data_IF_427668417277
#
_entry.id   IF_427668417277
#
_cell.length_a   1.000
_cell.length_b   1.000
_cell.length_c   1.000
_cell.angle_alpha   90.00
_cell.angle_beta   90.00
_cell.angle_gamma   90.00
#
_symmetry.space_group_name_H-M   'P 1'
#
loop_
_entity.id
_entity.type
_entity.pdbx_description
1 polymer ?
#
# COMPACT_ATOMS: atom_id res chain seq x y z
N UNK A 1 25.43 32.12 43.51
CA UNK A 1 24.48 31.10 42.15
C UNK A 1 25.05 30.85 41.30
N UNK A 2 25.59 29.43 40.82
CA UNK A 2 26.96 29.29 40.14
C UNK A 2 26.01 28.49 38.59
N UNK A 3 26.21 29.73 38.03
CA UNK A 3 25.32 29.26 36.44
C UNK A 3 25.52 27.67 36.08
N UNK A 4 26.71 26.97 36.32
CA UNK A 4 26.99 25.56 36.17
C UNK A 4 25.69 24.79 37.00
N UNK A 5 25.21 24.84 38.10
CA UNK A 5 24.92 23.93 38.81
C UNK A 5 23.43 24.34 38.79
N UNK A 6 22.51 25.53 37.98
CA UNK A 6 21.56 25.25 37.38
C UNK A 6 21.36 24.70 36.05
N UNK A 7 22.06 24.68 34.82
CA UNK A 7 22.50 23.93 33.88
C UNK A 7 22.61 22.47 33.85
N UNK A 8 23.28 21.96 34.79
CA UNK A 8 23.42 20.78 35.33
C UNK A 8 21.42 20.03 36.20
N UNK A 9 21.24 20.84 37.05
CA UNK A 9 19.74 20.29 37.54
C UNK A 9 18.89 20.58 36.04
N UNK A 10 19.11 21.50 35.37
CA UNK A 10 17.84 21.76 34.55
C UNK A 10 18.43 20.07 33.33
N UNK A 11 19.54 19.62 33.41
CA UNK A 11 18.95 18.41 32.35
C UNK A 11 19.30 17.19 33.09
N UNK A 12 19.48 17.23 34.52
CA UNK A 12 18.59 15.88 35.05
C UNK A 12 17.43 15.99 34.89
N UNK A 13 16.71 16.79 35.04
CA UNK A 13 14.62 17.35 35.06
C UNK A 13 14.02 16.98 33.55
N UNK A 14 15.13 17.27 32.45
CA UNK A 14 14.09 17.55 31.50
C UNK A 14 14.01 15.64 31.10
N UNK A 15 15.20 14.55 31.17
CA UNK A 15 14.79 13.61 31.24
C UNK A 15 13.06 12.66 31.79
N UNK A 16 12.87 13.28 32.82
CA UNK A 16 11.67 12.88 33.52
C UNK A 16 10.20 13.99 33.13
N UNK A 17 10.49 14.44 32.26
CA UNK A 17 8.95 15.40 31.66
C UNK A 17 8.96 14.43 30.30
N UNK A 18 9.92 14.05 29.13
CA UNK A 18 9.98 13.19 27.95
C UNK A 18 9.81 11.87 28.45
N UNK A 19 9.82 11.39 28.61
CA UNK A 19 9.63 9.55 29.38
C UNK A 19 8.43 9.33 29.60
N UNK A 20 7.88 8.96 29.03
CA UNK A 20 6.71 7.81 28.98
C UNK A 20 5.24 8.32 28.83
N UNK A 21 5.00 9.70 28.12
CA UNK A 21 3.63 10.32 27.63
C UNK A 21 3.25 9.22 26.25
N UNK A 22 3.03 7.77 26.36
CA UNK A 22 2.27 7.69 24.75
C UNK A 22 1.09 8.24 25.40
N UNK A 23 0.66 9.06 24.82
CA UNK A 23 -1.02 9.47 24.68
C UNK A 23 -1.30 8.74 23.33
N UNK A 24 -2.24 7.64 24.00
CA UNK A 24 -3.04 6.54 24.02
C UNK A 24 -3.66 7.49 22.82
N UNK A 25 -3.85 7.41 21.79
CA UNK A 25 -4.93 7.83 20.75
C UNK A 25 -6.56 7.91 21.11
N UNK A 26 -7.19 8.84 21.45
CA UNK A 26 -8.46 8.88 21.73
C UNK A 26 -9.10 7.50 20.91
N UNK A 27 -9.81 6.81 21.30
CA UNK A 27 -10.84 5.43 21.29
C UNK A 27 -11.56 6.29 20.42
N UNK A 28 -11.30 6.24 19.18
CA UNK A 28 -12.09 6.90 17.51
C UNK A 28 -13.38 5.08 17.16
N UNK A 29 -14.12 5.61 17.29
CA UNK A 29 -15.24 4.76 16.51
C UNK A 29 -14.74 4.55 15.25
N UNK A 30 -13.76 4.62 14.95
CA UNK A 30 -13.33 4.74 13.26
C UNK A 30 -13.43 2.86 12.85
N UNK A 31 -13.73 2.46 12.05
CA UNK A 31 -14.03 1.04 11.52
C UNK A 31 -12.48 1.60 10.56
N UNK A 32 -11.68 -0.08 10.14
CA UNK A 32 -10.98 0.15 9.13
C UNK A 32 -11.29 -1.71 8.19
N UNK A 33 -11.44 -1.46 7.59
CA UNK A 33 -11.83 -2.90 6.65
C UNK A 33 -10.71 -2.58 5.64
N UNK A 34 -10.12 -3.67 5.84
CA UNK A 34 -8.97 -4.26 4.89
C UNK A 34 -9.26 -5.74 3.93
N UNK A 35 -9.16 -5.20 2.64
CA UNK A 35 -10.19 -6.25 1.57
C UNK A 35 -8.10 -6.65 1.03
N UNK A 36 -7.70 -7.38 1.04
CA UNK A 36 -6.37 -8.47 0.76
C UNK A 36 -7.55 -9.51 -1.13
N UNK A 37 -7.18 -8.64 -2.06
CA UNK A 37 -7.87 -9.44 -3.42
C UNK A 37 -7.08 -10.43 -3.68
N UNK A 38 -6.65 -11.89 -3.31
CA UNK A 38 -6.66 -13.11 -4.17
C UNK A 38 -6.91 -13.26 -5.32
N UNK A 39 -5.58 -13.99 -6.11
CA UNK A 39 -5.63 -13.81 -7.63
C UNK A 39 -5.01 -12.95 -8.11
N UNK A 40 -4.37 -12.67 -9.78
CA UNK A 40 -3.73 -12.05 -10.50
C UNK A 40 -4.67 -11.01 -11.08
N UNK A 41 -4.33 -9.96 -10.64
CA UNK A 41 -4.90 -8.68 -11.62
C UNK A 41 -3.81 -8.06 -12.18
N UNK A 42 -3.91 -7.07 -13.64
CA UNK A 42 -3.56 -6.81 -14.27
C UNK A 42 -3.31 -5.12 -13.59
N UNK A 43 -2.45 -4.95 -12.61
CA UNK A 43 -2.78 -3.54 -11.73
C UNK A 43 -2.29 -2.03 -12.98
N UNK A 44 -1.22 -2.68 -13.84
CA UNK A 44 -0.87 -1.68 -14.82
C UNK A 44 -2.08 -1.22 -15.86
N UNK A 45 -2.85 -2.30 -15.86
CA UNK A 45 -4.47 -1.83 -16.48
C UNK A 45 -5.55 -0.92 -15.37
N UNK A 46 -5.37 -1.23 -14.46
CA UNK A 46 -6.16 -0.36 -13.16
C UNK A 46 -5.72 1.02 -12.94
N UNK A 47 -4.45 1.30 -12.31
CA UNK A 47 -3.63 2.42 -12.48
C UNK A 47 -2.73 2.59 -13.65
N UNK A 48 -3.23 2.99 -14.96
CA UNK A 48 -2.28 3.35 -16.01
C UNK A 48 -1.38 4.05 -16.09
N UNK A 49 -0.24 3.75 -15.77
CA UNK A 49 1.31 4.84 -16.29
C UNK A 49 1.18 5.41 -17.38
N UNK A 50 0.64 6.29 -17.84
CA UNK A 50 -0.22 7.09 -19.22
C UNK A 50 0.83 7.97 -19.79
N UNK A 51 1.91 8.28 -19.20
CA UNK A 51 3.18 8.73 -19.61
C UNK A 51 4.35 8.04 -19.83
N UNK A 52 4.22 6.41 -19.59
CA UNK A 52 5.39 5.47 -19.70
C UNK A 52 5.11 4.94 -21.62
N UNK A 53 5.87 5.82 -22.36
CA UNK A 53 6.33 4.61 -23.46
C UNK A 53 6.27 3.11 -23.20
N UNK A 54 7.00 2.77 -22.28
CA UNK A 54 7.48 1.14 -21.90
C UNK A 54 6.34 0.52 -21.59
N UNK A 55 5.29 1.05 -21.34
CA UNK A 55 4.07 0.59 -20.91
C UNK A 55 3.22 0.12 -22.01
N UNK A 56 3.69 1.20 -22.96
CA UNK A 56 2.94 0.65 -24.49
C UNK A 56 3.64 -0.20 -25.32
N UNK A 57 4.42 0.04 -25.16
CA UNK A 57 6.39 -0.64 -25.97
C UNK A 57 5.58 -2.40 -25.45
N UNK A 58 5.57 -2.26 -24.18
CA UNK A 58 5.53 -3.61 -23.77
C UNK A 58 4.24 -4.48 -23.93
N UNK A 59 3.19 -3.48 -24.22
CA UNK A 59 1.76 -4.10 -24.47
C UNK A 59 0.52 -3.35 -25.36
N UNK A 60 1.48 -3.96 -26.73
CA UNK A 60 0.84 -3.36 -28.20
C UNK A 60 -0.51 -3.51 -28.14
N UNK A 61 -1.45 -4.94 -27.59
CA UNK A 61 -2.24 -4.97 -27.91
C UNK A 61 -3.39 -5.35 -26.29
N UNK A 62 -2.77 -4.46 -25.15
CA UNK A 62 -3.23 -4.40 -24.10
C UNK A 62 -3.64 -3.10 -23.54
N UNK A 63 -2.42 -2.11 -24.26
CA UNK A 63 -2.15 -1.02 -23.38
C UNK A 63 -3.78 -0.04 -23.75
N UNK A 64 -4.21 0.61 -22.54
CA UNK A 64 -5.37 1.86 -22.23
C UNK A 64 -4.50 2.92 -23.23
N UNK A 65 -5.65 3.55 -24.08
CA UNK A 65 -5.49 4.69 -24.61
C UNK A 65 -5.28 5.88 -23.38
N UNK A 66 -3.64 7.04 -23.94
CA UNK A 66 -3.70 8.36 -23.14
C UNK A 66 -5.36 8.69 -23.18
N UNK A 67 -5.17 9.54 -21.79
CA UNK A 67 -6.79 10.22 -21.87
C UNK A 67 -7.22 11.25 -23.07
N UNK A 68 -8.44 10.86 -23.10
CA UNK A 68 -9.07 11.55 -24.44
C UNK A 68 -10.30 12.06 -24.24
N UNK A 69 -10.82 13.20 -24.07
CA UNK A 69 -12.17 13.46 -23.85
C UNK A 69 -12.99 13.04 -24.60
N UNK A 70 -12.58 13.00 -26.12
CA UNK A 70 -13.51 12.61 -27.23
C UNK A 70 -13.62 11.14 -27.57
N UNK A 71 -13.14 9.73 -26.54
CA UNK A 71 -12.90 8.74 -26.37
C UNK A 71 -13.16 8.05 -25.30
N UNK A 72 -14.39 7.42 -24.98
CA UNK A 72 -14.94 6.83 -23.77
C UNK A 72 -14.28 5.75 -23.34
N UNK A 73 -13.40 4.86 -24.21
CA UNK A 73 -12.38 3.61 -23.62
C UNK A 73 -10.93 4.09 -23.46
N UNK A 74 -11.13 5.17 -23.70
CA UNK A 74 -9.40 5.78 -22.84
C UNK A 74 -9.49 5.99 -21.47
N UNK A 75 -8.05 5.86 -21.06
CA UNK A 75 -7.81 6.15 -19.44
C UNK A 75 -8.50 7.23 -19.18
N UNK A 76 -8.95 7.49 -17.72
CA UNK A 76 -9.98 8.60 -16.90
C UNK A 76 -8.18 9.41 -16.00
N UNK A 77 -8.03 10.15 -16.52
CA UNK A 77 -6.88 10.92 -15.80
C UNK A 77 -7.12 10.98 -14.20
N UNK A 78 -5.76 10.64 -13.86
CA UNK A 78 -5.57 10.97 -12.56
C UNK A 78 -4.75 12.04 -12.04
N UNK A 79 -3.78 12.13 -12.67
CA UNK A 79 -2.67 13.16 -12.96
C UNK A 79 -1.96 13.30 -14.43
N UNK A 80 -1.10 13.96 -14.43
CA UNK A 80 -0.31 14.34 -15.79
C UNK A 80 0.58 12.44 -16.08
N UNK A 81 0.32 11.97 -15.29
CA UNK A 81 1.70 10.74 -15.19
C UNK A 81 0.66 9.39 -15.37
N UNK A 82 -0.42 9.52 -14.59
CA UNK A 82 -1.38 7.97 -14.03
C UNK A 82 -2.58 8.66 -14.42
N UNK A 83 -3.48 7.19 -15.17
CA UNK A 83 -4.70 7.42 -15.21
C UNK A 83 -5.44 6.01 -14.88
N UNK A 84 -7.33 5.91 -14.90
CA UNK A 84 -7.41 4.57 -14.18
C UNK A 84 -8.52 4.10 -15.52
N UNK A 85 -8.33 3.05 -14.96
CA UNK A 85 -8.77 1.81 -16.11
C UNK A 85 -10.47 2.57 -16.53
N UNK A 86 -10.63 3.22 -18.02
CA UNK A 86 -12.36 3.41 -18.14
C UNK A 86 -13.58 2.75 -17.57
N UNK A 87 -13.38 1.18 -17.57
CA UNK A 87 -14.86 0.74 -16.31
C UNK A 87 -14.59 0.42 -15.12
N UNK A 88 -14.07 1.82 -15.01
CA UNK A 88 -14.08 2.28 -13.23
C UNK A 88 -14.66 3.67 -13.28
N UNK A 89 -14.90 4.44 -14.27
CA UNK A 89 -15.75 5.60 -14.23
C UNK A 89 -16.45 5.70 -13.51
N UNK A 90 -17.76 4.94 -13.61
CA UNK A 90 -18.76 5.48 -12.70
C UNK A 90 -19.05 5.18 -10.82
N UNK A 91 -17.67 3.81 -10.54
CA UNK A 91 -17.31 3.09 -9.72
C UNK A 91 -16.14 4.03 -8.60
N UNK A 92 -15.16 3.71 -8.89
CA UNK A 92 -13.86 4.36 -8.39
C UNK A 92 -13.58 5.61 -8.76
N UNK A 93 -13.55 6.19 -9.95
CA UNK A 93 -13.08 7.34 -10.05
C UNK A 93 -13.67 8.95 -9.64
N UNK A 94 -15.34 8.51 -8.99
CA UNK A 94 -15.55 9.57 -8.45
C UNK A 94 -15.39 10.06 -7.10
N UNK A 95 -15.05 8.76 -6.50
CA UNK A 95 -13.92 9.04 -5.00
C UNK A 95 -13.06 9.57 -5.34
N UNK A 96 -11.88 9.44 -6.40
CA UNK A 96 -10.96 10.17 -6.73
C UNK A 96 -11.25 11.66 -6.59
N UNK A 97 -11.60 12.34 -7.58
CA UNK A 97 -12.55 13.81 -7.64
C UNK A 97 -12.78 14.02 -5.90
N UNK A 98 -13.64 13.02 -5.21
CA UNK A 98 -13.84 13.55 -3.66
C UNK A 98 -12.85 13.53 -2.87
N UNK A 99 -11.39 12.85 -3.28
CA UNK A 99 -9.86 13.05 -3.02
C UNK A 99 -10.50 11.72 -1.70
N UNK A 100 -11.38 10.97 -1.77
CA UNK A 100 -11.67 10.07 -0.68
C UNK A 100 -10.74 8.67 -1.34
N UNK A 101 -10.32 8.30 -1.98
CA UNK A 101 -9.40 7.52 -2.56
C UNK A 101 -7.93 7.66 -2.54
N UNK A 102 -6.60 6.76 -2.50
CA UNK A 102 -5.85 7.02 -3.31
C UNK A 102 -4.55 5.57 -3.74
N UNK A 103 -4.28 6.16 -4.62
CA UNK A 103 -3.29 4.67 -4.96
C UNK A 103 -1.61 4.50 -4.99
N UNK A 104 -1.55 3.68 -4.90
CA UNK A 104 -0.01 3.30 -4.26
C UNK A 104 0.44 2.31 -4.78
N UNK A 105 1.21 2.63 -6.32
CA UNK A 105 1.99 2.08 -7.07
C UNK A 105 3.02 1.44 -6.25
N UNK A 106 3.09 0.48 -6.53
CA UNK A 106 5.09 -0.40 -6.11
C UNK A 106 5.07 -0.69 -4.51
N UNK A 107 3.54 -0.77 -3.86
CA UNK A 107 3.57 -1.08 -2.36
C UNK A 107 4.15 -2.38 -2.64
N UNK A 108 4.84 -3.11 -1.47
CA UNK A 108 5.28 -4.42 -1.40
C UNK A 108 6.19 -4.72 -0.47
N UNK A 109 6.80 -5.83 -0.08
CA UNK A 109 7.78 -6.05 0.79
C UNK A 109 8.70 -5.94 -0.56
N UNK A 110 10.19 -5.01 0.67
CA UNK A 110 11.40 -5.65 -0.07
C UNK A 110 12.28 -6.58 -0.03
N UNK A 111 11.77 -7.84 0.71
CA UNK A 111 12.59 -8.80 1.12
C UNK A 111 12.35 -10.21 0.76
N UNK A 112 10.68 -9.87 -0.08
CA UNK A 112 10.07 -11.12 -0.32
C UNK A 112 10.45 -11.53 -2.18
N UNK A 113 11.75 -12.37 -2.13
CA UNK A 113 12.11 -12.22 -3.38
C UNK A 113 11.43 -13.84 -4.22
N UNK A 114 10.53 -14.18 -3.23
CA UNK A 114 9.80 -15.75 -4.35
C UNK A 114 9.15 -15.04 -5.33
N UNK A 115 9.19 -15.87 -6.19
CA UNK A 115 8.59 -15.77 -7.60
C UNK A 115 7.39 -16.67 -7.30
N UNK A 116 6.99 -17.24 -7.00
CA UNK A 116 5.22 -17.44 -6.15
C UNK A 116 4.58 -16.26 -5.44
N UNK A 117 3.47 -16.84 -6.19
CA UNK A 117 2.24 -16.11 -5.74
C UNK A 117 1.46 -16.41 -4.61
N UNK A 118 1.75 -17.52 -4.15
CA UNK A 118 0.84 -18.41 -3.05
C UNK A 118 2.08 -17.86 -1.74
N UNK A 119 3.16 -18.27 -2.24
CA UNK A 119 4.31 -17.84 -0.68
C UNK A 119 4.28 -16.37 -0.62
N UNK A 120 4.16 -15.25 -1.66
CA UNK A 120 4.10 -13.89 -0.98
C UNK A 120 2.22 -13.94 -0.52
N UNK A 121 1.33 -14.37 -0.90
CA UNK A 121 -0.05 -13.98 -0.46
C UNK A 121 0.11 -14.41 1.56
N UNK A 122 0.40 -16.04 1.22
CA UNK A 122 0.68 -16.32 2.39
C UNK A 122 1.52 -15.44 3.71
N UNK A 123 2.57 -14.69 3.56
CA UNK A 123 3.57 -14.12 3.85
C UNK A 123 2.53 -12.69 3.90
N UNK A 124 2.25 -12.24 3.20
CA UNK A 124 1.55 -10.98 3.33
C UNK A 124 -0.08 -11.15 4.30
N UNK A 125 -0.64 -11.92 3.81
CA UNK A 125 -2.28 -12.59 5.29
C UNK A 125 -1.52 -12.76 6.74
N UNK A 126 -0.55 -13.30 6.84
CA UNK A 126 0.31 -13.98 8.28
C UNK A 126 1.03 -12.61 8.53
N UNK A 127 0.90 -11.60 7.76
CA UNK A 127 1.59 -10.52 8.69
C UNK A 127 3.08 -10.19 9.31
N UNK A 128 4.01 -11.47 8.38
CA UNK A 128 5.02 -12.09 8.78
C UNK A 128 6.24 -11.02 8.24
N UNK A 129 7.70 -10.65 8.82
CA UNK A 129 8.34 -10.46 8.64
C UNK A 129 8.91 -11.59 7.41
N UNK A 130 9.51 -11.29 6.38
CA UNK A 130 10.46 -12.13 5.29
C UNK A 130 11.49 -13.39 6.16
N UNK A 131 12.31 -12.76 7.16
CA UNK A 131 12.90 -13.32 8.28
C UNK A 131 12.63 -14.07 9.47
N UNK A 132 10.57 -13.90 9.77
CA UNK A 132 9.99 -14.48 10.74
C UNK A 132 10.45 -16.01 10.60
N UNK A 133 10.19 -16.40 11.46
CA UNK A 133 10.57 -18.49 11.86
C UNK A 133 8.59 -18.53 11.51
N UNK A 134 8.82 -19.36 10.35
CA UNK A 134 7.58 -19.96 10.05
C UNK A 134 7.29 -20.57 11.33
N UNK A 135 5.89 -20.28 12.06
CA UNK A 135 5.02 -21.30 13.18
C UNK A 135 4.46 -22.06 12.07
N UNK A 136 5.22 -23.23 12.22
CA UNK A 136 4.93 -24.94 11.64
C UNK A 136 3.91 -25.02 12.75
N UNK A 137 2.93 -24.66 12.50
CA UNK A 137 1.37 -24.82 12.97
C UNK A 137 1.24 -26.39 12.27
N UNK A 138 1.79 -27.45 12.79
CA UNK A 138 1.56 -28.76 12.82
C UNK A 138 0.22 -29.34 12.07
N UNK A 139 -0.27 -29.07 11.22
CA UNK A 139 -1.60 -29.71 10.39
C UNK A 139 -1.34 -30.82 9.83
N UNK A 140 -1.46 -32.31 10.61
CA UNK A 140 -1.11 -33.16 9.48
C UNK A 140 -1.94 -33.61 8.88
N UNK A 141 -2.47 -33.26 7.23
CA UNK A 141 -3.29 -33.71 6.49
C UNK A 141 -3.16 -34.97 5.71
N UNK A 142 -3.37 -35.90 6.25
CA UNK A 142 -3.46 -37.97 5.78
C UNK A 142 -3.74 -37.53 4.16
N UNK A 143 -2.63 -37.82 3.56
CA UNK A 143 -2.38 -38.04 2.35
C UNK A 143 -3.61 -39.37 1.95
N UNK A 144 -4.81 -38.31 0.91
CA UNK A 144 -5.67 -39.63 0.18
C UNK A 144 -4.67 -40.31 -1.08
N UNK A 145 -4.77 -41.62 -1.10
CA UNK A 145 -4.44 -42.61 -1.85
C UNK A 145 -5.77 -42.67 -3.03
#
# INVERSE_FOLDING_TARGET
>A
MNRRELIKTFAALAPLTVAGRVWAAPATDARMLVVFLRGAYDAANVVVPVSSDFYRGSRPTLAIARPDAGNPNAALALDADWGLHPALRDSIYPLWAKREIAFIPFAGTSDDLTRSHFETQDTIELGQSAGGSRLSLGLHEPARH
#
